data_IF_532854250689
#
_entry.id   IF_532854250689
#
_cell.length_a   1.000
_cell.length_b   1.000
_cell.length_c   1.000
_cell.angle_alpha   90.00
_cell.angle_beta   90.00
_cell.angle_gamma   90.00
#
_symmetry.space_group_name_H-M   'P 1'
#
loop_
_entity.id
_entity.type
_entity.pdbx_description
1 polymer ?
#
# COMPACT_ATOMS: atom_id res chain seq x y z
N UNK A 1 -26.21 3.44 -16.67
CA UNK A 1 -27.52 2.57 -16.69
C UNK A 1 -28.94 2.88 -17.06
N UNK A 2 -29.28 4.22 -17.35
CA UNK A 2 -30.57 4.88 -17.83
C UNK A 2 -30.72 4.45 -19.30
N UNK A 3 -29.21 4.22 -19.91
CA UNK A 3 -29.56 3.67 -21.58
C UNK A 3 -29.92 2.06 -21.78
N UNK A 4 -30.04 1.54 -20.82
CA UNK A 4 -30.55 0.09 -21.26
C UNK A 4 -31.60 0.12 -20.70
N UNK A 5 -32.55 0.08 -19.40
CA UNK A 5 -33.83 0.61 -19.44
C UNK A 5 -34.34 1.25 -20.34
N UNK A 6 -34.08 2.11 -21.37
CA UNK A 6 -34.85 2.44 -22.51
C UNK A 6 -34.80 1.65 -23.69
N UNK A 7 -33.90 0.75 -23.86
CA UNK A 7 -33.75 -0.73 -25.12
C UNK A 7 -34.77 -1.44 -24.07
N UNK A 8 -34.63 -1.56 -22.88
CA UNK A 8 -35.61 -3.04 -22.78
C UNK A 8 -36.99 -2.47 -22.81
N UNK A 9 -37.64 -1.38 -22.45
CA UNK A 9 -38.45 -0.53 -22.69
C UNK A 9 -39.10 -0.27 -24.02
N UNK A 10 -37.90 -0.16 -24.99
CA UNK A 10 -38.53 0.13 -27.01
C UNK A 10 -38.78 -1.53 -27.48
N UNK A 11 -37.97 -2.20 -27.04
CA UNK A 11 -38.23 -3.51 -27.10
C UNK A 11 -39.41 -4.15 -27.40
N UNK A 12 -39.80 -3.92 -25.88
CA UNK A 12 -41.09 -4.35 -25.35
C UNK A 12 -42.01 -3.81 -25.87
N UNK A 13 -41.69 -2.44 -26.24
CA UNK A 13 -43.02 -1.73 -26.60
C UNK A 13 -43.07 -2.16 -28.24
N UNK A 14 -42.07 -2.77 -28.49
CA UNK A 14 -42.03 -2.98 -30.03
C UNK A 14 -42.75 -3.97 -30.40
N UNK A 15 -42.66 -5.01 -29.29
CA UNK A 15 -43.12 -6.34 -29.72
C UNK A 15 -44.79 -5.91 -29.45
N UNK A 16 -45.20 -5.48 -28.28
CA UNK A 16 -46.05 -5.15 -27.70
C UNK A 16 -47.06 -4.55 -29.69
N UNK A 17 -46.29 -3.64 -29.85
CA UNK A 17 -47.27 -2.82 -30.80
C UNK A 17 -47.16 -3.52 -32.69
N UNK A 18 -46.09 -4.44 -32.34
CA UNK A 18 -46.44 -5.52 -33.71
C UNK A 18 -47.65 -6.57 -33.28
N UNK A 19 -47.62 -7.12 -31.93
CA UNK A 19 -48.87 -7.60 -31.45
C UNK A 19 -50.41 -6.93 -32.03
N UNK A 20 -50.07 -5.86 -31.29
CA UNK A 20 -51.58 -5.09 -31.33
C UNK A 20 -51.47 -4.72 -32.87
N UNK A 21 -51.01 -4.26 -33.78
CA UNK A 21 -50.84 -4.41 -35.24
C UNK A 21 -51.33 -6.18 -35.85
N UNK A 22 -50.96 -6.79 -35.71
CA UNK A 22 -51.66 -8.30 -35.96
C UNK A 22 -53.14 -8.52 -35.36
N UNK A 23 -53.37 -7.83 -34.54
CA UNK A 23 -54.69 -8.05 -33.82
C UNK A 23 -55.26 -7.71 -34.89
N UNK A 24 -54.98 -5.99 -34.96
CA UNK A 24 -55.66 -4.51 -35.73
C UNK A 24 -55.97 -5.38 -37.26
N UNK A 25 -55.08 -6.16 -38.08
CA UNK A 25 -55.17 -6.34 -39.25
C UNK A 25 -56.26 -8.13 -39.50
N UNK A 26 -56.04 -8.82 -38.67
CA UNK A 26 -56.90 -9.85 -38.21
C UNK A 26 -58.39 -9.08 -38.26
N UNK A 27 -58.35 -8.43 -37.17
CA UNK A 27 -60.09 -7.71 -37.22
C UNK A 27 -60.64 -7.06 -38.39
N UNK A 28 -59.55 -6.39 -38.78
CA UNK A 28 -60.15 -5.10 -39.97
C UNK A 28 -60.68 -5.91 -41.24
N UNK A 29 -60.06 -6.68 -41.57
CA UNK A 29 -59.91 -7.69 -42.85
C UNK A 29 -61.46 -8.62 -42.86
N UNK A 30 -62.60 -8.38 -42.76
CA UNK A 30 -63.40 -9.83 -43.26
C UNK A 30 -63.29 -10.57 -44.52
N UNK A 31 -63.02 -11.62 -44.57
CA UNK A 31 -63.10 -12.68 -45.62
C UNK A 31 -64.42 -12.24 -46.99
N UNK A 32 -63.43 -11.29 -48.32
CA UNK A 32 -63.79 -11.46 -49.72
C UNK A 32 -63.84 -12.85 -50.21
N UNK A 33 -64.30 -13.14 -50.67
CA UNK A 33 -63.91 -15.19 -51.10
C UNK A 33 -63.65 -15.06 -52.63
N UNK A 34 -62.89 -14.68 -53.23
CA UNK A 34 -62.92 -14.73 -54.74
C UNK A 34 -61.15 -14.60 -55.34
N UNK A 35 -60.35 -14.97 -54.23
CA UNK A 35 -59.46 -15.02 -54.79
C UNK A 35 -58.20 -16.26 -53.96
N UNK A 36 -58.14 -17.77 -54.93
CA UNK A 36 -57.66 -18.95 -54.24
C UNK A 36 -56.32 -18.52 -53.47
N UNK A 37 -55.71 -17.60 -53.19
CA UNK A 37 -54.44 -17.59 -52.26
C UNK A 37 -54.91 -17.68 -50.71
N UNK A 38 -54.88 -18.14 -49.89
CA UNK A 38 -54.58 -17.99 -48.28
C UNK A 38 -53.98 -16.38 -47.92
N UNK A 39 -54.31 -15.48 -47.97
CA UNK A 39 -53.31 -14.58 -47.91
C UNK A 39 -53.23 -14.18 -46.44
N UNK A 40 -54.36 -14.59 -45.83
CA UNK A 40 -54.11 -14.38 -44.24
C UNK A 40 -52.88 -15.59 -44.18
N UNK A 41 -52.69 -16.54 -44.37
CA UNK A 41 -51.79 -17.36 -44.51
C UNK A 41 -50.50 -16.87 -44.77
N UNK A 42 -50.35 -16.04 -45.73
CA UNK A 42 -49.37 -15.60 -46.18
C UNK A 42 -48.63 -14.30 -44.97
N UNK A 43 -49.80 -13.65 -45.06
CA UNK A 43 -49.44 -12.58 -44.05
C UNK A 43 -49.00 -12.84 -42.73
N UNK A 44 -49.62 -13.95 -42.29
CA UNK A 44 -48.89 -14.53 -40.62
C UNK A 44 -47.90 -15.21 -40.79
N UNK A 45 -47.21 -16.20 -42.39
CA UNK A 45 -45.88 -16.09 -42.45
C UNK A 45 -45.25 -15.55 -42.22
N UNK A 46 -45.32 -14.19 -43.10
CA UNK A 46 -44.50 -13.10 -43.34
C UNK A 46 -43.95 -12.44 -42.07
N UNK A 47 -45.01 -12.13 -41.15
CA UNK A 47 -44.82 -11.43 -39.54
C UNK A 47 -44.15 -12.60 -38.79
N UNK A 48 -44.22 -13.97 -38.91
CA UNK A 48 -43.76 -14.76 -37.86
C UNK A 48 -42.55 -15.00 -38.14
N UNK A 49 -42.07 -15.06 -39.36
CA UNK A 49 -40.74 -14.84 -39.51
C UNK A 49 -40.13 -13.53 -39.28
N UNK A 50 -40.57 -12.44 -39.36
CA UNK A 50 -39.80 -11.49 -39.23
C UNK A 50 -40.25 -11.61 -37.65
N UNK A 51 -40.86 -11.41 -36.54
CA UNK A 51 -40.89 -11.93 -35.26
C UNK A 51 -39.95 -12.58 -34.40
N UNK A 52 -39.56 -13.73 -35.12
CA UNK A 52 -38.76 -14.81 -35.04
C UNK A 52 -37.26 -14.40 -35.17
N UNK A 53 -36.97 -13.56 -36.25
CA UNK A 53 -36.14 -12.43 -36.57
C UNK A 53 -35.38 -11.89 -35.30
N UNK A 54 -36.63 -10.86 -35.00
CA UNK A 54 -36.06 -10.14 -34.08
C UNK A 54 -36.10 -10.23 -32.23
N UNK A 55 -36.21 -11.86 -32.21
CA UNK A 55 -36.52 -12.25 -31.10
C UNK A 55 -34.88 -12.84 -30.88
N UNK A 56 -34.61 -13.51 -32.13
CA UNK A 56 -33.44 -13.90 -32.66
C UNK A 56 -31.90 -12.78 -32.40
N UNK A 57 -32.74 -11.39 -32.89
CA UNK A 57 -31.37 -10.16 -32.76
C UNK A 57 -31.37 -9.83 -31.30
N UNK A 58 -32.58 -10.02 -30.59
CA UNK A 58 -32.46 -9.43 -29.06
C UNK A 58 -32.06 -10.53 -27.95
N UNK A 59 -31.41 -11.95 -28.35
CA UNK A 59 -31.40 -12.94 -27.50
C UNK A 59 -30.13 -12.33 -27.62
N UNK A 60 -29.69 -12.48 -28.92
CA UNK A 60 -27.97 -12.39 -29.36
C UNK A 60 -27.76 -10.92 -28.75
N UNK A 61 -28.11 -10.63 -28.95
CA UNK A 61 -27.71 -8.84 -28.01
C UNK A 61 -27.35 -9.08 -26.67
N UNK A 62 -28.25 -9.69 -25.82
CA UNK A 62 -28.21 -10.08 -24.15
C UNK A 62 -26.83 -10.66 -24.13
N UNK A 63 -26.85 -12.05 -24.57
CA UNK A 63 -25.93 -12.44 -24.82
C UNK A 63 -24.34 -12.26 -24.63
N UNK A 64 -24.51 -11.49 -26.35
CA UNK A 64 -22.90 -10.69 -26.59
C UNK A 64 -22.74 -9.42 -24.91
N UNK A 65 -23.80 -8.80 -24.67
CA UNK A 65 -23.79 -8.04 -23.55
C UNK A 65 -23.29 -8.72 -22.16
N UNK A 66 -23.66 -9.52 -21.80
CA UNK A 66 -23.41 -10.58 -20.95
C UNK A 66 -22.25 -10.73 -20.50
N UNK A 67 -21.15 -11.35 -21.58
CA UNK A 67 -20.25 -11.23 -21.74
C UNK A 67 -18.93 -10.56 -22.07
N UNK A 68 -19.28 -9.31 -22.51
CA UNK A 68 -18.87 -7.80 -22.21
C UNK A 68 -18.73 -7.62 -21.14
N UNK A 69 -20.24 -7.83 -20.05
CA UNK A 69 -20.10 -7.30 -18.59
C UNK A 69 -19.12 -8.14 -17.91
N UNK A 70 -19.24 -9.25 -18.02
CA UNK A 70 -17.87 -10.89 -17.42
C UNK A 70 -16.75 -9.75 -17.73
N UNK A 71 -16.23 -9.76 -18.57
CA UNK A 71 -15.16 -9.62 -19.31
C UNK A 71 -14.77 -8.26 -18.57
N UNK A 72 -15.32 -7.50 -18.74
CA UNK A 72 -15.36 -6.13 -18.20
C UNK A 72 -14.86 -6.22 -16.32
N UNK A 73 -16.27 -6.82 -15.71
CA UNK A 73 -15.98 -7.11 -14.29
C UNK A 73 -14.48 -7.73 -13.68
N UNK A 74 -14.58 -8.83 -14.55
CA UNK A 74 -12.95 -9.52 -14.54
C UNK A 74 -12.04 -9.04 -14.49
N UNK A 75 -11.87 -7.87 -15.74
CA UNK A 75 -10.65 -7.30 -15.73
C UNK A 75 -10.44 -5.85 -14.38
N UNK A 76 -11.96 -5.36 -13.80
CA UNK A 76 -11.58 -4.69 -12.93
C UNK A 76 -11.78 -5.16 -12.05
N UNK A 77 -11.81 -6.43 -11.47
CA UNK A 77 -11.66 -7.20 -10.32
C UNK A 77 -9.98 -7.44 -10.59
N UNK A 78 -9.15 -7.90 -11.17
CA UNK A 78 -8.19 -8.12 -11.52
C UNK A 78 -6.93 -6.80 -11.25
N UNK A 79 -7.77 -5.76 -11.99
CA UNK A 79 -6.98 -4.64 -11.71
C UNK A 79 -6.94 -3.96 -10.13
N UNK A 80 -8.45 -4.34 -9.47
CA UNK A 80 -8.44 -3.61 -7.91
C UNK A 80 -7.72 -4.67 -6.88
N UNK A 81 -7.50 -6.02 -7.48
CA UNK A 81 -7.02 -6.75 -7.05
C UNK A 81 -5.73 -6.72 -6.87
N UNK A 82 -4.65 -6.14 -7.32
CA UNK A 82 -3.42 -5.60 -7.79
C UNK A 82 -3.38 -4.37 -7.29
N UNK A 83 -4.28 -3.13 -7.07
CA UNK A 83 -4.44 -2.35 -6.82
C UNK A 83 -3.72 -2.57 -5.52
N UNK A 84 -4.94 -3.35 -4.68
CA UNK A 84 -5.29 -3.52 -3.46
C UNK A 84 -3.55 -4.18 -2.82
N UNK A 85 -3.41 -5.22 -3.35
CA UNK A 85 -2.16 -5.52 -3.36
C UNK A 85 -0.80 -5.06 -3.30
N UNK A 86 -0.50 -3.79 -4.03
CA UNK A 86 0.14 -2.62 -4.16
C UNK A 86 0.03 -2.06 -2.95
N UNK A 87 -0.99 -1.45 -2.43
CA UNK A 87 -1.38 -0.54 -1.64
C UNK A 87 -0.96 -1.28 -0.14
N UNK A 88 -1.52 -2.36 -0.01
CA UNK A 88 -1.04 -3.49 1.04
C UNK A 88 0.37 -3.44 0.88
N UNK A 89 1.08 -3.46 0.31
CA UNK A 89 2.98 -3.68 0.14
C UNK A 89 2.98 -2.17 0.45
N UNK A 90 2.87 -1.35 0.02
CA UNK A 90 3.22 0.20 0.67
C UNK A 90 3.01 0.58 1.89
N UNK A 91 2.00 0.18 2.84
CA UNK A 91 1.39 0.32 3.81
C UNK A 91 2.42 -0.71 4.83
N UNK A 92 2.96 -1.92 4.34
CA UNK A 92 3.71 -2.66 5.52
C UNK A 92 4.76 -2.29 5.58
N UNK A 93 5.44 -1.67 4.13
CA UNK A 93 6.80 -0.64 3.99
C UNK A 93 6.82 0.11 5.27
N UNK A 94 5.80 1.52 4.91
CA UNK A 94 5.52 2.41 5.76
C UNK A 94 5.78 2.03 7.39
N UNK A 95 4.57 1.06 7.80
CA UNK A 95 4.75 0.62 9.40
C UNK A 95 5.80 -0.06 9.38
N UNK A 96 6.37 -0.95 8.90
CA UNK A 96 7.71 -1.22 9.23
C UNK A 96 8.99 -0.42 9.19
N UNK A 97 8.79 0.59 8.51
CA UNK A 97 9.75 1.96 8.61
C UNK A 97 9.79 2.98 9.79
N UNK A 98 8.39 3.23 9.64
CA UNK A 98 7.79 4.01 11.31
C UNK A 98 7.99 3.49 12.65
N UNK A 99 7.91 2.04 12.31
CA UNK A 99 8.33 1.12 13.89
C UNK A 99 9.75 0.86 13.84
N UNK A 100 10.58 0.85 12.89
CA UNK A 100 12.07 0.87 13.12
C UNK A 100 12.55 2.59 13.42
N UNK A 101 11.62 3.46 13.17
CA UNK A 101 12.17 4.80 13.72
C UNK A 101 12.09 4.94 15.05
N UNK A 102 10.60 4.38 15.80
CA UNK A 102 10.20 4.26 16.92
C UNK A 102 10.88 3.55 17.54
N UNK A 103 11.09 2.67 17.68
CA UNK A 103 12.42 1.74 17.96
C UNK A 103 13.47 2.09 18.01
N UNK A 104 14.24 3.13 17.70
CA UNK A 104 15.61 3.52 17.53
C UNK A 104 15.20 4.59 18.72
N UNK A 105 14.51 5.64 18.42
CA UNK A 105 14.08 6.67 19.18
C UNK A 105 14.06 6.14 20.89
N UNK A 106 13.27 4.88 20.87
CA UNK A 106 13.47 4.28 22.21
C UNK A 106 14.68 3.73 22.82
N UNK A 107 14.95 2.61 21.90
CA UNK A 107 16.71 2.66 22.58
C UNK A 107 17.16 3.74 22.63
N UNK A 108 17.84 4.51 22.37
CA UNK A 108 18.58 5.63 22.06
C UNK A 108 18.00 6.16 23.91
N UNK A 109 17.15 6.82 23.86
CA UNK A 109 16.89 7.22 25.04
C UNK A 109 16.86 6.14 26.27
N UNK A 110 16.71 5.09 25.93
CA UNK A 110 16.88 4.36 27.02
C UNK A 110 18.41 4.13 27.49
N UNK A 111 18.91 3.48 26.39
CA UNK A 111 20.75 3.67 26.71
C UNK A 111 21.46 4.55 27.29
N UNK A 112 21.05 5.84 26.76
CA UNK A 112 20.88 7.15 27.86
C UNK A 112 20.87 7.53 29.21
N UNK A 113 19.36 7.19 29.38
CA UNK A 113 19.16 6.78 30.94
C UNK A 113 19.67 6.11 31.84
N UNK A 114 20.56 4.96 30.62
CA UNK A 114 21.41 3.79 31.36
C UNK A 114 22.51 3.73 32.13
N UNK A 115 22.90 4.98 31.03
CA UNK A 115 24.29 6.18 30.99
C UNK A 115 24.49 6.64 32.04
N UNK A 116 23.51 7.48 32.22
CA UNK A 116 22.99 8.46 33.35
C UNK A 116 22.91 7.57 34.60
N UNK A 117 22.10 6.38 34.78
CA UNK A 117 22.18 5.49 36.11
C UNK A 117 23.57 5.05 36.11
N UNK A 118 24.46 4.62 35.37
CA UNK A 118 25.64 4.12 35.19
C UNK A 118 27.02 5.37 36.38
N UNK A 119 26.65 6.76 35.89
CA UNK A 119 27.15 7.53 35.92
C UNK A 119 26.92 7.76 37.86
N UNK A 120 25.33 7.79 37.93
CA UNK A 120 25.12 8.10 39.17
C UNK A 120 25.48 6.84 40.50
N UNK A 121 25.85 5.81 39.61
CA UNK A 121 26.31 4.37 40.68
C UNK A 121 27.86 4.35 40.40
N UNK A 122 28.77 5.61 39.55
CA UNK A 122 30.38 6.09 39.71
C UNK A 122 30.43 4.36 39.15
N UNK A 123 30.25 4.00 37.90
CA UNK A 123 30.50 3.01 37.19
C UNK A 123 30.78 4.02 35.32
N UNK A 124 31.93 4.50 35.91
CA UNK A 124 32.32 5.40 34.66
C UNK A 124 32.74 4.28 33.23
N UNK A 125 33.39 3.32 33.17
CA UNK A 125 33.37 2.50 32.07
C UNK A 125 32.19 2.37 31.32
N UNK A 126 31.47 1.42 32.12
CA UNK A 126 29.67 1.36 31.89
C UNK A 126 29.12 2.33 31.28
N UNK A 127 29.19 3.80 32.09
CA UNK A 127 28.52 4.96 31.53
C UNK A 127 29.36 5.25 29.91
N UNK A 128 30.31 5.23 30.37
CA UNK A 128 31.39 5.69 29.01
C UNK A 128 30.94 4.92 27.77
N UNK A 129 30.73 3.61 27.63
CA UNK A 129 30.14 2.41 26.82
C UNK A 129 29.27 2.52 26.30
N UNK A 130 27.83 3.28 27.44
CA UNK A 130 26.38 3.67 27.15
C UNK A 130 26.68 4.61 26.01
N UNK A 131 26.39 5.72 26.52
CA UNK A 131 26.81 6.84 25.46
C UNK A 131 27.85 6.77 24.17
N UNK A 132 28.69 5.49 24.58
CA UNK A 132 29.41 5.83 22.45
C UNK A 132 28.96 4.71 22.00
N UNK A 133 28.04 3.77 22.63
CA UNK A 133 26.56 3.04 21.66
C UNK A 133 25.32 4.02 21.42
N UNK A 134 24.80 4.76 21.97
CA UNK A 134 24.26 5.95 21.76
C UNK A 134 24.51 6.25 20.65
N UNK A 135 26.28 7.08 20.23
CA UNK A 135 26.31 7.54 18.93
C UNK A 135 26.78 6.91 18.13
N UNK A 136 27.01 5.73 18.44
CA UNK A 136 27.61 5.19 17.35
C UNK A 136 25.21 4.17 16.60
N UNK A 137 25.23 3.85 17.55
CA UNK A 137 23.61 3.40 17.27
C UNK A 137 22.84 4.98 16.28
N UNK A 138 23.17 6.03 16.22
CA UNK A 138 22.13 7.23 15.72
C UNK A 138 23.10 7.98 14.50
N UNK A 139 24.27 7.36 14.32
CA UNK A 139 25.16 7.36 13.30
C UNK A 139 25.25 6.59 12.01
N UNK A 140 25.05 5.57 12.58
CA UNK A 140 24.74 4.50 11.42
C UNK A 140 23.33 4.15 10.95
N UNK A 141 21.79 4.64 11.98
CA UNK A 141 20.86 4.72 11.82
C UNK A 141 20.27 5.79 11.77
N UNK A 142 20.09 6.89 10.42
CA UNK A 142 19.91 8.34 10.45
C UNK A 142 18.34 8.38 10.36
N UNK A 143 17.62 7.68 11.58
CA UNK A 143 16.48 7.66 11.20
C UNK A 143 15.54 9.28 12.00
N UNK A 144 16.28 9.55 12.75
CA UNK A 144 16.01 10.90 14.06
C UNK A 144 16.82 11.88 13.10
N UNK A 145 15.32 12.74 13.05
CA UNK A 145 15.31 14.36 12.89
C UNK A 145 16.22 15.32 14.14
N UNK A 146 16.67 16.12 13.83
CA UNK A 146 17.42 16.58 14.77
C UNK A 146 18.64 15.98 15.72
N UNK A 147 19.15 14.89 15.03
CA UNK A 147 20.41 14.15 15.97
C UNK A 147 21.75 14.76 16.44
N UNK A 148 21.66 16.31 15.71
CA UNK A 148 22.90 16.92 16.42
C UNK A 148 22.80 16.93 17.48
N UNK A 149 21.81 17.48 18.56
CA UNK A 149 21.58 17.50 19.65
C UNK A 149 21.53 16.80 20.79
N UNK A 150 20.80 15.05 20.11
CA UNK A 150 20.74 14.01 20.77
C UNK A 150 22.69 13.88 20.88
N UNK A 151 23.31 14.13 19.88
CA UNK A 151 25.13 13.61 19.47
C UNK A 151 25.82 14.71 20.33
N UNK A 152 25.13 15.91 20.39
CA UNK A 152 25.89 16.75 21.37
C UNK A 152 25.65 16.57 22.78
N UNK A 153 24.35 16.01 23.16
CA UNK A 153 24.42 15.29 25.01
C UNK A 153 24.90 14.58 25.26
N UNK A 154 24.85 13.41 24.29
CA UNK A 154 26.35 12.09 24.41
C UNK A 154 27.26 12.28 24.41
N UNK A 155 28.22 13.59 23.81
CA UNK A 155 29.33 13.37 23.14
C UNK A 155 29.91 14.13 25.00
N UNK A 156 29.07 15.08 25.44
CA UNK A 156 29.20 15.91 26.86
C UNK A 156 29.10 14.78 27.90
N UNK A 157 28.19 13.86 28.08
CA UNK A 157 28.14 12.99 29.11
C UNK A 157 29.03 11.93 28.72
N UNK A 158 29.60 11.64 27.60
CA UNK A 158 30.64 10.93 27.17
C UNK A 158 32.15 11.15 28.00
N UNK A 159 32.23 12.59 28.04
CA UNK A 159 33.16 13.33 28.69
C UNK A 159 33.51 13.51 29.95
N UNK A 160 32.19 13.28 30.41
CA UNK A 160 31.62 13.57 31.80
C UNK A 160 32.50 12.08 32.76
N UNK A 161 32.03 10.99 31.85
CA UNK A 161 32.14 9.63 32.31
C UNK A 161 33.66 9.52 32.08
N UNK A 162 34.50 9.42 30.92
CA UNK A 162 35.46 9.25 30.38
C UNK A 162 37.12 10.23 31.61
N UNK A 163 36.66 11.10 31.90
CA UNK A 163 37.36 11.98 33.57
C UNK A 163 37.78 10.97 34.47
N UNK A 164 36.90 9.70 34.80
CA UNK A 164 37.45 9.23 36.08
C UNK A 164 37.26 7.75 35.58
N UNK A 165 36.92 7.32 34.47
CA UNK A 165 37.49 5.69 34.15
C UNK A 165 38.88 5.46 34.13
N UNK A 166 38.70 3.91 34.76
CA UNK A 166 39.47 3.34 34.96
C UNK A 166 40.36 2.48 33.67
N UNK A 167 41.39 3.04 33.03
CA UNK A 167 42.24 2.33 31.70
C UNK A 167 42.47 0.79 32.10
N UNK A 168 42.70 0.30 33.28
CA UNK A 168 42.64 -1.25 32.95
C UNK A 168 41.53 -1.85 33.06
N UNK A 169 40.40 -1.05 33.68
CA UNK A 169 39.17 -1.87 33.53
C UNK A 169 38.29 -1.69 32.64
N UNK A 170 38.37 -0.64 31.60
CA UNK A 170 37.94 -0.11 30.48
C UNK A 170 38.26 -1.02 29.39
N UNK A 171 39.88 -1.60 29.01
CA UNK A 171 40.69 -2.45 28.06
C UNK A 171 39.95 -3.61 28.97
N UNK A 172 39.65 -4.40 29.94
CA UNK A 172 39.03 -5.61 29.85
C UNK A 172 37.32 -5.97 29.80
N UNK A 173 36.61 -4.19 29.87
CA UNK A 173 35.37 -4.91 29.53
C UNK A 173 34.95 -4.22 28.30
N UNK A 174 35.87 -3.19 27.05
CA UNK A 174 36.30 -3.42 25.72
C UNK A 174 36.74 -3.81 24.95
N UNK A 175 35.88 -4.67 24.19
CA UNK A 175 36.29 -5.21 23.26
C UNK A 175 36.65 -4.58 21.84
N UNK A 176 37.89 -5.27 21.34
CA UNK A 176 37.95 -4.20 19.54
C UNK A 176 37.67 -4.16 19.01
N UNK A 177 36.92 -5.53 18.38
CA UNK A 177 35.91 -4.89 17.36
C UNK A 177 34.90 -3.72 17.78
N UNK A 178 34.31 -3.98 19.18
CA UNK A 178 33.94 -2.64 19.58
C UNK A 178 34.13 -1.35 19.49
N UNK A 179 35.18 -1.10 19.66
CA UNK A 179 36.42 -0.20 19.65
C UNK A 179 37.02 0.30 18.33
N UNK A 180 36.61 -0.40 17.41
CA UNK A 180 36.85 0.14 16.36
C UNK A 180 35.76 0.67 15.60
N UNK A 181 34.81 0.10 15.79
CA UNK A 181 33.14 0.34 15.75
C UNK A 181 32.87 1.68 16.20
N UNK A 182 33.19 1.96 17.46
CA UNK A 182 33.09 3.48 17.89
C UNK A 182 33.99 4.83 17.29
N UNK A 183 35.17 4.12 16.81
CA UNK A 183 36.16 5.24 16.26
C UNK A 183 35.65 5.53 14.81
N UNK A 184 34.90 4.43 14.04
CA UNK A 184 34.54 4.42 13.08
C UNK A 184 33.28 5.78 12.91
N UNK A 185 32.05 5.31 14.11
CA UNK A 185 31.47 6.22 14.04
C UNK A 185 31.22 7.72 14.70
N UNK A 186 32.45 7.71 15.56
CA UNK A 186 32.76 8.68 15.77
C UNK A 186 33.59 10.08 14.93
N UNK A 187 34.50 9.66 14.16
CA UNK A 187 35.46 10.21 12.86
C UNK A 187 34.04 10.55 11.73
N UNK A 188 32.69 10.46 12.32
CA UNK A 188 31.56 10.48 10.87
C UNK A 188 31.11 11.93 11.85
N UNK A 189 31.15 12.41 13.34
CA UNK A 189 31.14 14.01 14.05
C UNK A 189 31.32 14.55 13.67
N UNK A 190 30.99 16.08 13.29
CA UNK A 190 31.32 17.00 12.17
C UNK A 190 31.89 17.79 13.28
N UNK A 191 33.03 18.50 13.05
CA UNK A 191 33.57 19.57 14.04
C UNK A 191 34.61 18.48 14.62
N UNK A 192 35.39 19.39 15.75
CA UNK A 192 36.30 18.37 16.91
C UNK A 192 35.50 18.16 17.86
N UNK A 193 34.49 18.01 17.58
CA UNK A 193 33.53 17.71 18.86
C UNK A 193 33.97 16.40 20.00
N UNK A 194 34.68 15.38 19.15
CA UNK A 194 35.09 14.14 19.45
C UNK A 194 36.16 13.88 19.44
N UNK A 195 36.89 14.95 19.54
CA UNK A 195 38.22 14.54 18.76
C UNK A 195 39.45 13.99 20.11
N UNK A 196 38.62 14.34 21.29
CA UNK A 196 39.77 13.99 22.83
C UNK A 196 38.86 12.28 23.00
N UNK A 197 37.74 12.19 22.65
CA UNK A 197 36.95 10.38 22.87
C UNK A 197 37.83 9.82 22.01
N UNK A 198 38.07 10.38 20.70
CA UNK A 198 39.33 9.77 19.69
C UNK A 198 40.72 9.25 20.13
N UNK A 199 40.78 10.27 20.39
CA UNK A 199 42.10 9.94 20.96
C UNK A 199 42.19 9.50 21.98
N UNK A 200 41.60 9.47 23.17
CA UNK A 200 41.17 8.67 24.52
C UNK A 200 40.95 7.23 23.86
N UNK A 201 40.46 6.84 23.00
CA UNK A 201 40.25 5.11 22.42
C UNK A 201 41.56 4.89 21.92
N UNK A 202 41.83 5.43 21.32
CA UNK A 202 43.41 5.10 20.33
C UNK A 202 44.26 4.70 21.19
N UNK A 203 44.23 5.66 22.32
CA UNK A 203 45.48 4.98 23.30
C UNK A 203 45.34 4.51 24.66
N UNK A 204 43.75 3.50 24.50
CA UNK A 204 43.73 2.41 25.02
C UNK A 204 44.24 0.69 24.28
#
# INVERSE_FOLDING_TARGET
>A
MKNRIKSYWSNCLSIAAIICSVVAICVSLPSAPELGIDYIGVIVGILSLLVTMLIGWQIWNVIAIDKKIDGKVKQTSDSLTESINVTKKEMIEYIEKANEKSQTEIMTSLLFIQGDNFLFKSQFENALLRYLDVISDIIEKPYIENYSDAINACILKAREAMRSVNNNELKRVLKEEKKESYLKALLKIEGYKAIDIIIFLRGL
#
